data_IF_467671404858
#
_entry.id   IF_467671404858
#
_cell.length_a   1.000
_cell.length_b   1.000
_cell.length_c   1.000
_cell.angle_alpha   90.00
_cell.angle_beta   90.00
_cell.angle_gamma   90.00
#
_symmetry.space_group_name_H-M   'P 1'
#
loop_
_entity.id
_entity.type
_entity.pdbx_description
1 polymer ?
#
# COMPACT_ATOMS: atom_id res chain seq x y z
N UNK A 1 35.52 -56.43 -37.08
CA UNK A 1 34.74 -55.13 -37.68
C UNK A 1 34.93 -54.52 -35.96
N UNK A 2 34.86 -54.16 -35.73
CA UNK A 2 35.34 -53.35 -34.23
C UNK A 2 33.55 -52.45 -34.24
N UNK A 3 32.52 -52.83 -33.51
CA UNK A 3 31.61 -51.37 -33.24
C UNK A 3 31.58 -50.80 -32.19
N UNK A 4 32.14 -49.17 -32.96
CA UNK A 4 32.30 -48.32 -32.11
C UNK A 4 31.75 -48.37 -30.74
N UNK A 5 31.90 -47.30 -29.70
CA UNK A 5 30.87 -46.98 -28.48
C UNK A 5 30.44 -46.09 -29.09
N UNK A 6 28.67 -46.08 -28.63
CA UNK A 6 27.75 -45.61 -28.28
C UNK A 6 28.41 -44.15 -27.38
N UNK A 7 28.62 -43.03 -27.87
CA UNK A 7 28.81 -42.25 -26.75
C UNK A 7 27.61 -41.90 -25.99
N UNK A 8 28.19 -41.47 -24.81
CA UNK A 8 27.09 -41.43 -23.66
C UNK A 8 26.34 -39.81 -24.06
N UNK A 9 25.42 -39.59 -24.11
CA UNK A 9 24.63 -38.84 -23.68
C UNK A 9 23.50 -38.94 -22.43
N UNK A 10 24.30 -39.14 -21.20
CA UNK A 10 23.50 -39.59 -19.91
C UNK A 10 23.42 -37.91 -19.54
N UNK A 11 21.93 -37.60 -20.17
CA UNK A 11 21.52 -36.70 -19.21
C UNK A 11 21.40 -37.00 -17.78
N UNK A 12 21.38 -36.29 -16.63
CA UNK A 12 21.32 -36.68 -15.61
C UNK A 12 19.73 -37.14 -15.14
N UNK A 13 19.71 -38.53 -15.31
CA UNK A 13 18.07 -39.51 -15.59
C UNK A 13 17.40 -39.14 -14.10
N UNK A 14 17.08 -37.86 -13.70
CA UNK A 14 16.72 -37.72 -12.35
C UNK A 14 15.65 -38.79 -12.19
N UNK A 15 15.84 -39.60 -11.00
CA UNK A 15 15.10 -40.82 -10.91
C UNK A 15 13.74 -40.47 -10.46
N UNK A 16 12.77 -40.47 -11.37
CA UNK A 16 11.19 -39.95 -11.01
C UNK A 16 10.17 -40.33 -10.41
N UNK A 17 11.07 -41.55 -10.08
CA UNK A 17 10.36 -42.29 -8.54
C UNK A 17 10.39 -42.10 -7.11
N UNK A 18 11.61 -41.19 -7.43
CA UNK A 18 12.12 -40.09 -5.93
C UNK A 18 11.43 -39.05 -5.79
N UNK A 19 11.06 -38.34 -6.99
CA UNK A 19 9.97 -37.06 -6.58
C UNK A 19 8.89 -36.96 -6.32
N UNK A 20 8.56 -35.97 -5.44
CA UNK A 20 7.10 -35.67 -5.00
C UNK A 20 5.98 -35.61 -6.25
N UNK A 21 4.82 -36.26 -6.01
CA UNK A 21 3.46 -36.36 -6.65
C UNK A 21 3.85 -35.14 -7.88
N UNK A 22 3.97 -33.87 -7.07
CA UNK A 22 3.63 -32.49 -7.73
C UNK A 22 4.46 -32.28 -8.34
N UNK A 23 6.00 -32.27 -8.31
CA UNK A 23 7.36 -32.43 -9.00
C UNK A 23 7.21 -33.11 -10.39
N UNK A 24 6.58 -34.45 -10.50
CA UNK A 24 6.61 -35.54 -10.88
C UNK A 24 5.52 -34.77 -12.07
N UNK A 25 3.93 -34.32 -11.97
CA UNK A 25 3.43 -34.35 -12.53
C UNK A 25 3.80 -32.82 -13.48
N UNK A 26 4.38 -32.05 -12.64
CA UNK A 26 4.83 -31.08 -13.23
C UNK A 26 6.29 -31.47 -14.98
N UNK A 27 6.95 -32.06 -14.16
CA UNK A 27 8.03 -32.76 -15.27
C UNK A 27 7.41 -33.67 -16.18
N UNK A 28 6.35 -34.67 -15.96
CA UNK A 28 5.80 -34.35 -17.06
C UNK A 28 5.09 -34.04 -18.26
N UNK A 29 4.64 -32.88 -17.93
CA UNK A 29 4.04 -31.86 -18.46
C UNK A 29 4.76 -30.45 -19.62
N UNK A 30 5.89 -30.45 -18.49
CA UNK A 30 6.77 -29.77 -19.44
C UNK A 30 7.25 -30.31 -20.46
N UNK A 31 7.69 -31.95 -20.02
CA UNK A 31 8.79 -32.53 -21.26
C UNK A 31 7.24 -32.88 -22.28
N UNK A 32 6.43 -32.60 -21.77
CA UNK A 32 5.25 -32.93 -23.10
C UNK A 32 4.94 -31.63 -24.01
N UNK A 33 5.37 -30.56 -23.47
CA UNK A 33 5.08 -29.29 -23.90
C UNK A 33 6.69 -29.31 -24.92
N UNK A 34 7.86 -29.12 -23.88
CA UNK A 34 8.81 -28.93 -24.44
C UNK A 34 10.19 -30.49 -24.40
N UNK A 35 10.81 -31.18 -25.32
CA UNK A 35 11.10 -32.43 -24.91
C UNK A 35 12.63 -31.67 -24.50
N UNK A 36 13.33 -30.85 -25.15
CA UNK A 36 14.32 -30.04 -24.47
C UNK A 36 14.59 -29.50 -22.68
N UNK A 37 13.25 -29.34 -22.21
CA UNK A 37 13.26 -29.21 -20.84
C UNK A 37 13.68 -29.84 -20.14
N UNK A 38 14.88 -29.18 -19.13
CA UNK A 38 15.38 -29.83 -18.33
C UNK A 38 14.83 -29.00 -16.40
N UNK A 39 14.66 -30.24 -15.70
CA UNK A 39 14.37 -29.97 -14.27
C UNK A 39 15.45 -29.47 -13.45
N UNK A 40 16.51 -30.01 -13.23
CA UNK A 40 17.33 -29.14 -12.92
C UNK A 40 17.36 -27.80 -12.96
N UNK A 41 17.77 -27.06 -14.34
CA UNK A 41 17.81 -25.62 -14.54
C UNK A 41 16.76 -25.33 -14.07
N UNK A 42 15.38 -25.64 -14.38
CA UNK A 42 14.41 -24.78 -13.82
C UNK A 42 14.25 -24.67 -12.07
N UNK A 43 14.79 -25.62 -11.74
CA UNK A 43 14.65 -26.06 -10.09
C UNK A 43 15.72 -24.39 -9.42
N UNK A 44 16.88 -24.84 -10.18
CA UNK A 44 17.90 -23.55 -10.15
C UNK A 44 17.56 -22.17 -10.14
N UNK A 45 16.68 -22.04 -10.86
CA UNK A 45 16.15 -21.04 -11.81
C UNK A 45 15.41 -20.21 -10.35
N UNK A 46 14.46 -21.33 -10.30
CA UNK A 46 13.08 -20.84 -9.19
C UNK A 46 13.92 -20.80 -7.97
N UNK A 47 14.54 -21.67 -7.21
CA UNK A 47 15.09 -21.38 -6.05
C UNK A 47 16.10 -19.79 -6.41
N UNK A 48 16.89 -19.47 -6.94
CA UNK A 48 17.03 -17.90 -7.71
C UNK A 48 16.13 -17.15 -7.27
N UNK A 49 15.04 -17.28 -8.10
CA UNK A 49 14.06 -16.27 -8.03
C UNK A 49 13.50 -16.36 -6.41
N UNK A 50 12.87 -17.10 -5.81
CA UNK A 50 12.97 -17.17 -4.52
C UNK A 50 13.80 -16.77 -3.24
N UNK A 51 15.14 -16.89 -3.37
CA UNK A 51 15.96 -16.23 -2.57
C UNK A 51 16.07 -14.42 -2.79
N UNK A 52 15.86 -14.16 -4.23
CA UNK A 52 15.79 -12.77 -4.45
C UNK A 52 14.47 -12.15 -3.58
N UNK A 53 13.69 -12.75 -3.62
CA UNK A 53 12.30 -12.56 -2.96
C UNK A 53 12.52 -12.65 -1.33
N UNK A 54 12.63 -13.52 -0.98
CA UNK A 54 13.78 -13.88 0.55
C UNK A 54 14.69 -12.56 1.16
N UNK A 55 15.58 -12.25 0.30
CA UNK A 55 16.15 -11.03 0.33
C UNK A 55 15.19 -9.66 0.58
N UNK A 56 14.29 -9.43 -0.41
CA UNK A 56 13.77 -8.38 -0.46
C UNK A 56 12.75 -8.20 0.81
N UNK A 57 12.18 -9.37 1.08
CA UNK A 57 11.50 -9.34 2.83
C UNK A 57 12.55 -9.48 3.80
N UNK A 58 13.75 -9.81 3.93
CA UNK A 58 14.74 -9.63 4.83
C UNK A 58 14.87 -8.14 4.93
N UNK A 59 14.89 -7.43 3.58
CA UNK A 59 15.36 -5.82 3.52
C UNK A 59 14.36 -4.78 4.47
N UNK A 60 13.26 -5.68 4.18
CA UNK A 60 11.60 -4.47 5.06
C UNK A 60 11.86 -4.66 6.42
N UNK A 61 12.06 -5.99 6.56
CA UNK A 61 12.28 -6.36 8.04
C UNK A 61 13.33 -5.83 8.83
N UNK A 62 14.19 -5.88 8.20
CA UNK A 62 15.12 -4.70 8.83
C UNK A 62 15.22 -3.52 8.97
N UNK A 63 14.66 -2.57 7.65
CA UNK A 63 13.88 -1.46 8.37
C UNK A 63 13.22 -1.61 9.15
N UNK A 64 11.95 -1.59 9.11
CA UNK A 64 10.86 -2.05 10.02
C UNK A 64 11.63 -2.09 11.57
N UNK A 65 12.58 -3.01 12.02
CA UNK A 65 13.38 -2.93 12.94
C UNK A 65 14.27 -1.72 13.68
N UNK A 66 14.96 -1.47 12.40
CA UNK A 66 15.40 0.00 12.59
C UNK A 66 14.65 0.99 13.27
N UNK A 67 13.42 1.47 12.32
CA UNK A 67 12.30 2.48 12.44
C UNK A 67 11.93 2.06 13.78
N UNK A 68 11.84 0.75 14.28
CA UNK A 68 10.85 0.32 16.12
C UNK A 68 12.15 1.03 16.83
N UNK A 69 13.46 0.30 16.85
CA UNK A 69 14.69 0.71 16.98
C UNK A 69 14.92 2.49 17.29
N UNK A 70 14.34 3.51 16.29
CA UNK A 70 14.99 4.89 16.59
C UNK A 70 13.22 5.34 17.24
N UNK A 71 12.22 4.20 17.34
CA UNK A 71 11.20 4.70 18.40
C UNK A 71 11.64 4.68 19.61
N UNK A 72 11.95 3.73 19.99
CA UNK A 72 12.72 3.20 21.76
C UNK A 72 13.59 4.02 21.84
N UNK A 73 14.55 4.69 20.78
CA UNK A 73 15.69 5.45 21.16
C UNK A 73 14.94 6.86 21.81
N UNK A 74 13.91 7.05 20.50
CA UNK A 74 13.23 9.02 21.10
C UNK A 74 12.26 8.84 22.19
N UNK A 75 12.08 7.72 23.22
CA UNK A 75 10.89 7.63 23.68
C UNK A 75 11.97 7.68 24.87
N UNK A 76 13.32 7.19 25.11
CA UNK A 76 14.61 7.03 25.44
C UNK A 76 14.92 8.45 26.08
N UNK A 77 15.25 9.18 25.20
CA UNK A 77 15.66 10.40 25.15
C UNK A 77 14.65 11.51 25.67
N UNK A 78 13.28 10.88 25.60
CA UNK A 78 12.31 11.77 26.14
C UNK A 78 12.20 11.55 27.71
N UNK A 79 11.78 10.21 28.12
CA UNK A 79 12.58 9.83 29.46
C UNK A 79 13.62 10.53 30.23
N UNK A 80 14.51 10.73 29.98
CA UNK A 80 15.46 11.44 29.82
C UNK A 80 15.64 12.49 30.13
N UNK A 81 15.31 13.77 29.31
CA UNK A 81 14.65 15.14 29.37
C UNK A 81 13.88 14.97 30.34
N UNK A 82 12.82 13.97 30.42
CA UNK A 82 11.32 13.99 31.97
C UNK A 82 12.27 14.47 33.02
N UNK A 83 13.04 13.54 33.22
CA UNK A 83 14.00 13.33 34.69
C UNK A 83 14.74 14.53 35.02
N UNK A 84 15.48 15.20 33.95
CA UNK A 84 16.36 16.30 33.76
C UNK A 84 15.39 17.36 33.97
N UNK A 85 14.71 17.67 33.60
CA UNK A 85 13.52 18.91 33.84
C UNK A 85 13.17 18.34 35.25
N UNK A 86 13.53 19.00 36.38
CA UNK A 86 12.45 18.84 37.96
C UNK A 86 11.06 19.34 37.84
N UNK A 87 10.33 18.77 38.04
CA UNK A 87 9.20 18.96 38.01
C UNK A 87 8.23 20.35 38.41
N UNK A 88 9.27 21.35 38.39
CA UNK A 88 9.18 23.10 39.61
C UNK A 88 9.12 23.76 38.73
N UNK A 89 10.33 23.99 37.38
CA UNK A 89 10.52 25.33 36.63
C UNK A 89 9.77 25.16 35.37
N UNK A 90 8.23 25.73 35.36
CA UNK A 90 7.69 26.54 34.66
C UNK A 90 8.18 27.46 34.83
N UNK A 91 8.59 27.44 33.30
CA UNK A 91 8.90 28.80 32.50
C UNK A 91 8.00 28.60 32.01
N UNK A 92 6.91 29.52 32.41
CA UNK A 92 6.03 30.21 31.40
C UNK A 92 6.37 31.70 31.46
N UNK A 93 7.37 31.67 30.37
CA UNK A 93 7.16 33.48 29.94
C UNK A 93 5.69 33.71 29.72
N UNK A 94 4.90 35.10 30.40
CA UNK A 94 3.55 35.52 30.29
C UNK A 94 3.09 35.66 29.48
N UNK A 95 3.73 36.01 28.22
CA UNK A 95 3.57 36.40 27.08
C UNK A 95 3.30 34.55 26.05
N UNK A 96 4.16 33.55 26.50
CA UNK A 96 4.20 32.70 25.57
C UNK A 96 2.41 31.65 25.66
N UNK A 97 1.85 31.91 24.68
CA UNK A 97 0.66 31.18 24.87
C UNK A 97 0.73 29.94 23.72
N UNK A 98 0.43 28.89 24.14
CA UNK A 98 0.48 27.77 23.06
C UNK A 98 -0.61 28.00 21.89
N UNK A 99 0.13 27.75 20.72
CA UNK A 99 -0.68 28.35 19.41
C UNK A 99 -2.03 27.53 19.21
N UNK A 100 -2.96 26.53 19.97
CA UNK A 100 -4.10 25.83 20.12
C UNK A 100 -4.54 26.83 20.54
N UNK A 101 -4.38 27.36 21.79
CA UNK A 101 -5.12 28.45 22.51
C UNK A 101 -5.83 29.63 21.84
N UNK A 102 -5.52 29.80 20.94
CA UNK A 102 -6.55 30.87 19.80
C UNK A 102 -8.01 30.16 19.54
N UNK A 103 -8.20 28.88 19.43
CA UNK A 103 -8.86 28.03 18.91
C UNK A 103 -10.13 27.87 19.88
N UNK A 104 -9.81 27.72 21.63
CA UNK A 104 -10.62 27.53 22.33
C UNK A 104 -11.93 28.62 22.70
N UNK A 105 -11.98 30.06 22.51
CA UNK A 105 -12.82 31.04 23.11
C UNK A 105 -13.78 31.31 21.78
N UNK A 106 -14.48 30.24 21.28
CA UNK A 106 -15.45 31.06 20.09
C UNK A 106 -16.86 30.16 20.54
N UNK A 107 -16.72 29.56 21.45
CA UNK A 107 -18.00 29.15 21.92
C UNK A 107 -18.87 29.63 23.32
N UNK A 108 -18.31 30.78 23.17
CA UNK A 108 -18.99 31.59 24.71
C UNK A 108 -19.68 32.50 24.22
N UNK A 109 -20.99 32.25 22.80
CA UNK A 109 -20.88 33.40 22.35
C UNK A 109 -22.63 33.39 22.01
N UNK A 110 -23.76 32.71 22.33
CA UNK A 110 -25.16 33.21 21.95
C UNK A 110 -26.08 32.28 22.90
N UNK A 111 -26.84 32.47 23.52
CA UNK A 111 -28.03 32.14 24.31
C UNK A 111 -28.65 30.52 23.80
N UNK A 112 -29.19 30.03 25.59
CA UNK A 112 -29.68 29.30 25.39
C UNK A 112 -31.05 29.23 24.29
N UNK A 113 -31.08 28.45 23.68
CA UNK A 113 -32.57 27.75 23.17
C UNK A 113 -32.24 25.95 22.63
N UNK A 114 -32.71 24.90 23.62
CA UNK A 114 -33.22 23.80 23.36
C UNK A 114 -32.54 22.63 22.42
N UNK A 115 -32.57 21.70 23.43
CA UNK A 115 -32.18 20.42 23.24
C UNK A 115 -32.66 19.51 21.68
N UNK A 116 -31.36 19.51 20.71
CA UNK A 116 -31.38 18.27 19.91
C UNK A 116 -30.14 17.56 19.78
N UNK A 117 -30.66 16.26 20.32
CA UNK A 117 -29.38 15.11 20.13
C UNK A 117 -29.16 15.20 18.65
N UNK A 118 -27.96 15.82 18.17
CA UNK A 118 -27.14 15.67 17.33
C UNK A 118 -26.10 14.61 17.79
N UNK A 119 -25.71 13.17 17.17
CA UNK A 119 -25.00 12.33 17.95
C UNK A 119 -23.44 13.16 18.01
N UNK A 120 -22.96 13.33 18.78
CA UNK A 120 -20.89 13.71 18.90
C UNK A 120 -20.75 13.00 18.05
N UNK A 121 -20.30 13.62 16.70
CA UNK A 121 -19.02 13.60 16.23
C UNK A 121 -17.46 13.84 17.31
N UNK A 122 -16.92 12.43 17.53
CA UNK A 122 -15.92 12.43 18.42
C UNK A 122 -14.85 13.39 17.61
N UNK A 123 -14.81 14.33 18.44
CA UNK A 123 -13.98 15.59 18.36
C UNK A 123 -12.44 14.75 18.65
N UNK A 124 -11.60 14.88 17.04
CA UNK A 124 -10.45 13.76 17.38
C UNK A 124 -10.15 13.27 15.28
N UNK A 125 -11.46 12.36 14.92
CA UNK A 125 -11.16 11.84 13.84
C UNK A 125 -10.94 12.68 12.67
N UNK A 126 -9.61 12.71 12.36
CA UNK A 126 -9.38 13.05 11.04
C UNK A 126 -10.45 12.72 10.59
N UNK A 127 -10.94 13.83 9.55
CA UNK A 127 -11.65 13.95 8.42
C UNK A 127 -11.23 13.25 7.27
N UNK A 128 -10.07 12.57 7.10
CA UNK A 128 -9.25 11.66 6.06
C UNK A 128 -8.70 10.45 6.94
N UNK A 129 -9.44 9.25 6.60
CA UNK A 129 -8.34 8.61 7.68
C UNK A 129 -7.74 7.57 6.15
N UNK A 130 -6.66 8.23 6.40
CA UNK A 130 -5.02 7.77 5.40
C UNK A 130 -4.93 6.60 5.53
N UNK A 131 -5.26 5.61 6.92
CA UNK A 131 -4.82 4.37 7.06
C UNK A 131 -5.72 3.42 6.54
N UNK A 132 -7.31 3.96 6.09
CA UNK A 132 -8.91 3.21 5.77
C UNK A 132 -8.37 2.27 4.50
N UNK A 133 -7.69 3.18 3.56
CA UNK A 133 -7.17 2.80 2.32
C UNK A 133 -5.75 1.82 2.13
N UNK A 134 -4.95 1.94 3.15
CA UNK A 134 -3.82 1.27 3.30
C UNK A 134 -2.70 2.11 2.32
N UNK A 135 -2.81 2.88 2.27
CA UNK A 135 -1.59 3.75 1.80
C UNK A 135 -0.51 4.15 2.62
N UNK A 136 -0.56 3.69 3.89
CA UNK A 136 0.49 4.07 4.91
C UNK A 136 1.57 4.19 4.26
N UNK A 137 2.11 3.91 2.97
CA UNK A 137 3.47 3.86 2.42
C UNK A 137 3.76 5.70 1.48
N UNK A 138 2.31 6.18 0.92
CA UNK A 138 2.50 6.96 -0.14
C UNK A 138 0.96 7.67 0.07
N UNK A 139 1.30 9.07 0.63
CA UNK A 139 0.61 10.06 1.12
C UNK A 139 -0.01 10.69 -0.54
N UNK A 140 0.59 10.99 -1.21
CA UNK A 140 0.36 11.54 -2.51
C UNK A 140 -0.89 10.40 -3.21
N UNK A 141 -0.89 8.89 -3.26
CA UNK A 141 -1.60 8.10 -3.61
C UNK A 141 -3.35 8.24 -3.16
N UNK A 142 -2.51 8.31 -1.36
CA UNK A 142 -4.39 8.56 -0.74
C UNK A 142 -4.75 10.07 -1.18
N UNK A 143 -3.93 10.63 -1.39
CA UNK A 143 -4.87 11.94 -1.85
C UNK A 143 -4.99 11.89 -3.05
N UNK A 144 -4.62 11.58 -4.57
CA UNK A 144 -5.31 11.26 -5.34
C UNK A 144 -6.14 10.39 -5.74
N UNK A 145 -6.35 9.40 -4.81
CA UNK A 145 -7.38 8.37 -4.75
C UNK A 145 -8.79 8.99 -4.29
N UNK A 146 -8.97 9.41 -3.35
CA UNK A 146 -9.56 10.33 -2.58
C UNK A 146 -10.43 11.00 -3.70
N UNK A 147 -9.59 12.10 -3.95
CA UNK A 147 -9.85 12.77 -5.07
C UNK A 147 -10.43 12.59 -6.06
N UNK A 148 -10.14 11.27 -6.74
CA UNK A 148 -10.93 10.79 -7.63
C UNK A 148 -12.26 10.10 -7.15
N UNK A 149 -12.26 9.49 -6.15
CA UNK A 149 -13.73 9.05 -5.39
C UNK A 149 -14.53 10.42 -5.45
N UNK A 150 -13.84 11.25 -4.76
CA UNK A 150 -15.21 12.92 -4.63
C UNK A 150 -15.12 13.34 -6.05
N UNK A 151 -14.37 13.15 -7.03
CA UNK A 151 -15.09 13.63 -8.33
C UNK A 151 -16.07 13.06 -8.66
N UNK A 152 -16.26 11.75 -8.65
CA UNK A 152 -17.24 10.65 -9.42
C UNK A 152 -18.00 10.19 -8.27
N UNK A 153 -18.17 10.76 -7.08
CA UNK A 153 -19.46 11.57 -6.12
C UNK A 153 -20.12 12.88 -6.73
N UNK A 154 -19.44 13.22 -6.92
CA UNK A 154 -19.78 15.02 -7.66
C UNK A 154 -20.54 14.48 -8.95
N UNK A 155 -19.63 13.84 -9.83
CA UNK A 155 -20.44 13.36 -10.91
C UNK A 155 -21.89 12.50 -11.00
N UNK A 156 -21.56 11.68 -9.63
CA UNK A 156 -23.17 10.64 -9.41
C UNK A 156 -24.01 11.80 -9.11
N UNK A 157 -23.52 12.91 -8.57
CA UNK A 157 -25.23 13.94 -8.19
C UNK A 157 -25.58 14.64 -9.21
N UNK A 158 -24.49 15.06 -9.89
CA UNK A 158 -24.72 15.63 -11.41
C UNK A 158 -25.96 15.10 -12.60
N UNK A 159 -26.18 13.30 -11.99
CA UNK A 159 -26.67 12.84 -12.61
C UNK A 159 -25.95 12.31 -13.84
N UNK A 160 -24.70 12.07 -14.02
CA UNK A 160 -23.42 11.43 -14.68
C UNK A 160 -23.26 10.35 -13.75
N UNK A 161 -23.09 9.09 -14.02
CA UNK A 161 -22.67 8.02 -13.31
C UNK A 161 -21.27 7.43 -13.56
N UNK A 162 -20.59 7.64 -14.49
CA UNK A 162 -19.53 7.47 -15.43
C UNK A 162 -18.33 8.39 -15.48
N UNK A 163 -17.23 8.04 -15.06
CA UNK A 163 -16.43 9.03 -15.45
C UNK A 163 -15.37 8.41 -16.56
N UNK A 164 -14.23 8.83 -17.54
CA UNK A 164 -13.30 8.59 -18.53
C UNK A 164 -12.38 8.90 -18.09
N UNK A 165 -11.37 8.21 -18.45
CA UNK A 165 -9.79 8.27 -18.11
C UNK A 165 -9.41 9.84 -18.46
N UNK A 166 -9.54 9.80 -19.58
CA UNK A 166 -9.10 11.17 -20.37
C UNK A 166 -9.68 12.55 -19.57
N UNK A 167 -10.74 12.21 -18.85
CA UNK A 167 -11.27 13.51 -17.76
C UNK A 167 -10.76 13.50 -16.79
N UNK A 168 -10.12 12.25 -15.92
CA UNK A 168 -9.20 12.31 -14.66
C UNK A 168 -8.17 13.05 -14.98
N UNK A 169 -7.39 12.82 -16.53
CA UNK A 169 -6.43 13.40 -16.49
C UNK A 169 -5.98 14.61 -16.79
N UNK A 170 -7.62 15.32 -17.61
CA UNK A 170 -7.33 17.03 -17.86
C UNK A 170 -7.40 17.46 -16.53
N UNK A 171 -8.08 17.29 -15.48
CA UNK A 171 -8.54 17.69 -14.58
C UNK A 171 -7.29 17.48 -13.36
N UNK A 172 -6.70 16.56 -13.27
CA UNK A 172 -5.45 16.11 -12.76
C UNK A 172 -3.30 16.96 -12.83
N UNK A 173 -4.24 17.41 -14.39
CA UNK A 173 -3.38 18.15 -14.67
C UNK A 173 -3.21 19.86 -14.10
N UNK A 174 -4.12 20.22 -13.54
CA UNK A 174 -3.84 21.47 -12.89
C UNK A 174 -3.35 21.14 -12.14
N UNK A 175 -3.68 19.96 -11.43
CA UNK A 175 -2.79 20.02 -9.79
C UNK A 175 -0.86 19.33 -9.87
N UNK A 176 -0.88 19.03 -11.45
CA UNK A 176 0.78 18.52 -11.54
C UNK A 176 0.93 17.42 -11.20
N UNK A 177 -0.01 16.55 -11.18
CA UNK A 177 -0.15 15.06 -10.98
C UNK A 177 0.38 14.38 -11.94
N UNK A 178 1.27 13.58 -12.13
CA UNK A 178 1.55 12.57 -13.27
C UNK A 178 0.59 11.57 -13.99
N UNK A 179 0.36 11.37 -15.00
CA UNK A 179 -0.53 10.38 -15.34
C UNK A 179 0.05 8.73 -14.70
N UNK A 180 0.86 8.57 -14.52
CA UNK A 180 1.19 7.25 -13.62
C UNK A 180 0.77 7.31 -12.02
N UNK A 181 0.50 8.27 -11.46
CA UNK A 181 -0.03 8.21 -10.34
C UNK A 181 -1.56 8.20 -10.39
N UNK A 182 -2.20 8.60 -11.58
CA UNK A 182 -3.67 8.46 -11.99
C UNK A 182 -4.08 7.02 -11.70
N UNK A 183 -3.14 6.68 -12.91
CA UNK A 183 -3.02 5.13 -13.36
C UNK A 183 -2.98 4.46 -11.73
N UNK A 184 -2.44 4.33 -10.77
CA UNK A 184 -1.79 3.52 -9.66
C UNK A 184 -2.81 3.54 -8.38
N UNK A 185 -3.77 4.99 -8.59
CA UNK A 185 -4.70 5.22 -8.10
C UNK A 185 -6.04 4.39 -8.08
N UNK A 186 -5.96 3.79 -9.42
CA UNK A 186 -7.36 3.87 -10.31
C UNK A 186 -7.31 2.04 -9.80
N UNK A 187 -5.92 1.64 -10.51
CA UNK A 187 -5.58 0.27 -10.09
C UNK A 187 -5.71 -0.39 -8.62
N UNK A 188 -5.76 0.45 -7.74
CA UNK A 188 -5.72 0.54 -6.24
C UNK A 188 -7.18 0.68 -6.09
N UNK A 189 -8.08 1.84 -6.30
CA UNK A 189 -9.52 2.02 -5.95
C UNK A 189 -10.71 0.54 -7.01
N UNK A 190 -9.74 0.00 -8.27
CA UNK A 190 -10.20 -1.23 -8.61
C UNK A 190 -10.20 -2.44 -7.33
N UNK A 191 -8.58 -2.44 -6.77
CA UNK A 191 -8.58 -3.68 -6.75
C UNK A 191 -9.24 -3.44 -5.26
N UNK A 192 -9.74 -2.52 -4.42
CA UNK A 192 -10.44 -2.58 -3.38
C UNK A 192 -12.09 -2.54 -3.69
N UNK A 193 -12.43 -2.39 -4.75
CA UNK A 193 -13.81 -2.76 -4.90
C UNK A 193 -14.60 -1.62 -4.55
N UNK A 194 -13.78 0.02 -4.84
CA UNK A 194 -14.46 1.49 -4.37
C UNK A 194 -14.91 1.79 -5.63
N UNK A 195 -14.46 1.49 -6.91
CA UNK A 195 -14.46 1.59 -8.10
C UNK A 195 -15.03 0.14 -9.40
N UNK A 196 -15.44 0.52 -10.17
CA UNK A 196 -15.65 -0.72 -11.35
C UNK A 196 -15.51 -0.04 -12.69
N UNK A 197 -15.10 -0.92 -13.43
CA UNK A 197 -14.55 -0.32 -14.72
C UNK A 197 -15.69 -0.99 -15.72
N UNK A 198 -16.78 -0.18 -16.29
CA UNK A 198 -17.69 -0.58 -17.06
C UNK A 198 -17.84 -0.59 -18.29
N UNK A 199 -16.51 -0.14 -18.72
CA UNK A 199 -15.80 -0.01 -20.30
C UNK A 199 -14.39 -0.02 -20.57
N UNK A 200 -13.93 -0.09 -21.66
CA UNK A 200 -12.35 0.51 -21.75
C UNK A 200 -12.11 1.64 -21.28
N UNK A 201 -11.21 2.41 -20.01
CA UNK A 201 -11.03 3.58 -19.82
C UNK A 201 -12.02 4.41 -19.23
N UNK A 202 -13.29 3.31 -18.85
CA UNK A 202 -14.50 3.78 -18.39
C UNK A 202 -15.18 3.34 -17.08
N UNK A 203 -15.10 4.37 -16.15
CA UNK A 203 -15.31 4.11 -14.71
C UNK A 203 -16.48 4.35 -14.09
N UNK A 204 -17.09 3.79 -12.81
CA UNK A 204 -18.36 3.90 -12.05
C UNK A 204 -17.84 3.57 -10.76
N UNK A 205 -18.77 4.23 -9.86
CA UNK A 205 -18.33 3.59 -8.69
C UNK A 205 -19.22 2.59 -8.44
N UNK A 206 -18.94 1.23 -7.59
CA UNK A 206 -19.81 0.74 -7.10
C UNK A 206 -20.84 0.72 -5.94
N UNK A 207 -21.73 0.22 -6.25
CA UNK A 207 -23.53 1.01 -5.55
C UNK A 207 -23.23 -0.16 -4.10
#
# INVERSE_FOLDING_TARGET
MERGPRDGKESSRIDVKVLPDSVARLWETMLRLDPNWDLSQWLDERALDELELVEGHLGRERLRLEQRLHRIETLVKRLKRQREVPDGVVITDPNQRNLFDVYENNQTGSKKEKKAKIDSVPEGDAMVDFGALGFDDDPLLAIVSEHILSMMENERISGNNVVHYSDLIKRFESLSINESEIDEAISILLQKKMIIELDQDIFGLEN
#
